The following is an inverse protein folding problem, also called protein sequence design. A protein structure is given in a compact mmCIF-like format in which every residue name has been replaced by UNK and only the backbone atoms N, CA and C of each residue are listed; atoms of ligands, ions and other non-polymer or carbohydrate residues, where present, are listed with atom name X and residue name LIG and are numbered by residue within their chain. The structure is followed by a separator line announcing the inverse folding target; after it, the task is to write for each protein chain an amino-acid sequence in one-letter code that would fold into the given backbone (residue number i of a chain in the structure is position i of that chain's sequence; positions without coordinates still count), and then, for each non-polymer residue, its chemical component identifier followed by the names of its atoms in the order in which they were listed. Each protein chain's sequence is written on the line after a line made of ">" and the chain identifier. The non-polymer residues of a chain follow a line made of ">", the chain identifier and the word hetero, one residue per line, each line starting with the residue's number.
data_IF_727859012729
#
_entry.id   IF_727859012729
#
_cell.length_a   1.000
_cell.length_b   1.000
_cell.length_c   1.000
_cell.angle_alpha   90.00
_cell.angle_beta   90.00
_cell.angle_gamma   90.00
#
_symmetry.space_group_name_H-M   'P 1'
#
loop_
_entity.id
_entity.type
_entity.pdbx_description
1 polymer ?
#
# COMPACT_ATOMS: atom_id res chain seq x y z
N UNK A 1 0.39 -7.51 5.92
CA UNK A 1 -1.15 -8.38 6.54
C UNK A 1 -1.86 -7.15 6.63
N UNK A 2 -3.21 -7.02 6.25
CA UNK A 2 -4.71 -6.28 6.66
C UNK A 2 -4.83 -6.65 7.97
N UNK A 3 -5.24 -5.72 9.08
CA UNK A 3 -5.56 -5.41 10.11
C UNK A 3 -6.65 -4.57 10.20
N UNK A 4 -8.12 -5.64 10.21
CA UNK A 4 -9.24 -4.70 10.64
C UNK A 4 -9.40 -3.62 12.41
N UNK A 5 -9.22 -2.28 12.04
CA UNK A 5 -9.59 -1.01 13.03
C UNK A 5 -11.14 -1.62 14.32
N UNK A 6 -11.97 -1.89 13.51
CA UNK A 6 -13.33 -2.35 13.76
C UNK A 6 -13.17 -3.57 13.52
N UNK A 7 -13.45 -4.68 14.54
CA UNK A 7 -13.81 -6.71 14.14
C UNK A 7 -15.23 -6.31 13.53
N UNK A 8 -16.07 -5.24 14.32
CA UNK A 8 -17.81 -5.68 14.04
C UNK A 8 -17.81 -4.79 12.95
N UNK A 9 -17.15 -4.00 12.60
CA UNK A 9 -17.57 -2.96 11.38
C UNK A 9 -16.28 -3.73 9.89
N UNK A 10 -16.23 -4.45 9.81
CA UNK A 10 -14.83 -5.39 9.28
C UNK A 10 -15.09 -4.34 7.28
N UNK A 11 -14.13 -3.49 7.02
CA UNK A 11 -13.64 -3.21 5.77
C UNK A 11 -12.84 -4.09 4.85
N UNK A 12 -13.44 -5.14 3.81
CA UNK A 12 -13.40 -5.73 3.21
C UNK A 12 -13.24 -5.45 1.62
N UNK A 13 -13.29 -4.16 1.61
CA UNK A 13 -12.96 -3.85 0.38
C UNK A 13 -11.61 -3.57 -0.35
N UNK A 14 -10.67 -3.62 0.77
CA UNK A 14 -9.38 -3.70 0.79
C UNK A 14 -8.43 -4.70 0.96
N UNK A 15 -7.50 -5.00 0.09
CA UNK A 15 -7.04 -6.37 -0.31
C UNK A 15 -5.86 -6.19 -1.13
N UNK A 16 -4.39 -6.77 -0.69
CA UNK A 16 -3.43 -7.21 -1.27
C UNK A 16 -3.87 -7.45 -2.40
N UNK A 17 -2.83 -6.47 -3.59
CA UNK A 17 -2.56 -7.43 -4.84
C UNK A 17 -1.70 -8.87 -4.83
N UNK A 18 -2.37 -9.98 -4.95
CA UNK A 18 -1.64 -11.24 -4.42
C UNK A 18 -0.27 -11.59 -6.24
N UNK A 19 -0.60 -10.42 -7.23
CA UNK A 19 0.68 -10.99 -8.27
C UNK A 19 1.32 -10.18 -8.05
N UNK A 20 0.91 -8.93 -7.70
CA UNK A 20 2.11 -7.60 -7.51
C UNK A 20 1.98 -6.88 -5.80
N UNK A 21 2.45 -7.87 -5.06
CA UNK A 21 2.29 -7.43 -3.45
C UNK A 21 2.71 -6.12 -3.14
N UNK A 22 3.25 -5.07 -3.98
CA UNK A 22 2.74 -4.06 -3.69
C UNK A 22 2.55 -2.93 -4.41
N UNK A 23 1.12 -3.70 -4.45
CA UNK A 23 0.06 -3.10 -4.79
C UNK A 23 -0.84 -3.39 -3.60
N UNK A 24 -1.89 -2.16 -2.88
CA UNK A 24 -2.94 -2.06 -2.47
C UNK A 24 -4.32 -2.03 -3.65
N UNK A 25 -5.13 -3.31 -3.05
CA UNK A 25 -6.54 -2.76 -3.80
C UNK A 25 -7.54 -2.52 -3.65
N UNK A 26 -8.33 -1.43 -4.08
CA UNK A 26 -9.59 -1.02 -3.02
C UNK A 26 -10.82 -1.24 -4.35
N UNK A 27 -11.82 -2.31 -3.79
CA UNK A 27 -13.23 -2.75 -4.50
C UNK A 27 -13.86 -1.72 -4.90
N UNK A 28 -14.71 -1.25 -5.81
CA UNK A 28 -15.88 -0.50 -5.95
C UNK A 28 -16.79 -0.95 -4.72
N UNK A 29 -17.15 0.25 -4.32
CA UNK A 29 -18.44 0.42 -3.20
C UNK A 29 -19.34 1.39 -3.27
N UNK A 30 -19.77 1.54 -2.59
CA UNK A 30 -21.30 2.27 -2.27
C UNK A 30 -20.68 3.41 -0.40
N UNK A 31 -21.56 4.13 -0.61
CA UNK A 31 -21.25 5.26 0.42
C UNK A 31 -22.36 6.18 0.75
N UNK A 32 -22.84 6.80 1.60
CA UNK A 32 -23.39 8.00 1.69
C UNK A 32 -23.02 9.05 0.99
N UNK A 33 -23.61 9.91 -0.09
CA UNK A 33 -23.54 10.61 -1.19
C UNK A 33 -22.71 9.73 -2.44
N UNK A 34 -22.67 8.89 -2.59
CA UNK A 34 -21.56 8.73 -3.78
C UNK A 34 -21.19 7.15 -3.71
N UNK A 35 -20.86 6.29 -4.91
CA UNK A 35 -20.04 5.28 -5.28
C UNK A 35 -18.33 5.50 -5.46
N UNK A 36 -18.00 5.08 -4.76
CA UNK A 36 -15.88 4.71 -5.18
C UNK A 36 -16.10 3.59 -6.28
N UNK A 37 -15.32 4.38 -7.30
CA UNK A 37 -15.19 3.29 -8.63
C UNK A 37 -14.18 2.10 -7.85
N UNK A 38 -13.81 1.99 -6.97
CA UNK A 38 -12.42 1.58 -6.31
C UNK A 38 -10.74 2.10 -7.54
N UNK A 39 -10.01 0.87 -6.81
CA UNK A 39 -8.87 1.01 -8.18
C UNK A 39 -7.58 0.58 -7.39
N UNK A 40 -6.27 0.70 -7.99
CA UNK A 40 -4.88 -0.12 -7.36
C UNK A 40 -4.01 1.58 -7.27
N UNK A 41 -3.88 0.94 -6.28
CA UNK A 41 -2.90 1.78 -5.86
C UNK A 41 -1.01 1.12 -5.17
N UNK A 42 -0.24 1.88 -5.79
CA UNK A 42 1.41 1.11 -5.57
C UNK A 42 1.87 1.73 -4.42
N UNK A 43 2.32 1.18 -3.58
CA UNK A 43 3.01 1.84 -2.62
C UNK A 43 4.21 1.89 -2.57
N UNK A 44 5.13 1.48 -3.37
CA UNK A 44 6.43 1.76 -3.30
C UNK A 44 6.76 2.17 -3.26
N UNK A 45 6.34 3.99 -4.18
CA UNK A 45 6.81 5.16 -3.84
C UNK A 45 6.63 6.01 -2.35
N UNK A 46 6.08 5.35 -1.28
CA UNK A 46 5.75 5.91 0.02
C UNK A 46 6.74 4.86 0.94
N UNK A 47 7.34 4.16 0.50
CA UNK A 47 8.61 3.18 1.46
C UNK A 47 9.20 4.76 1.97
N UNK A 48 9.62 3.95 3.50
CA UNK A 48 10.24 4.75 4.46
C UNK A 48 9.43 5.85 5.28
N UNK A 49 8.09 5.84 4.90
CA UNK A 49 7.28 6.63 5.03
C UNK A 49 5.92 6.23 5.72
N UNK A 50 4.91 7.01 6.56
CA UNK A 50 3.52 7.02 6.70
C UNK A 50 2.86 6.63 5.09
N UNK A 51 1.78 5.92 4.85
CA UNK A 51 0.81 5.64 3.80
C UNK A 51 -0.58 6.00 4.83
N UNK A 52 -1.35 7.32 3.87
CA UNK A 52 -2.39 7.01 4.32
C UNK A 52 -3.30 6.97 3.00
N UNK A 53 -5.00 6.56 3.08
CA UNK A 53 -5.63 6.52 1.37
C UNK A 53 -6.96 6.58 2.35
N UNK A 54 -7.52 7.84 1.68
CA UNK A 54 -8.82 8.33 2.09
C UNK A 54 -9.55 8.05 0.90
N UNK A 55 -11.50 8.35 1.25
CA UNK A 55 -12.12 8.45 0.06
C UNK A 55 -12.31 9.83 -0.06
N UNK A 56 -12.53 10.70 -0.56
CA UNK A 56 -13.51 11.85 -1.57
C UNK A 56 -15.06 12.18 -1.30
N UNK A 57 -15.06 13.12 -1.04
CA UNK A 57 -16.87 13.28 -1.06
C UNK A 57 -17.27 12.64 -2.23
N UNK A 58 -16.62 13.10 -3.78
CA UNK A 58 -16.92 12.69 -4.87
C UNK A 58 -16.91 10.82 -5.63
N UNK A 59 -16.45 10.30 -4.10
CA UNK A 59 -16.01 9.21 -4.53
C UNK A 59 -14.23 8.65 -5.20
N UNK A 60 -13.87 9.63 -5.65
CA UNK A 60 -12.42 9.79 -5.36
C UNK A 60 -11.44 9.58 -4.47
N UNK A 61 -10.33 8.39 -4.71
CA UNK A 61 -9.46 8.23 -3.48
C UNK A 61 -8.52 8.91 -3.82
N UNK A 62 -8.03 9.35 -2.56
CA UNK A 62 -6.69 10.15 -2.55
C UNK A 62 -5.64 9.55 -1.21
N UNK A 63 -4.15 9.88 -0.82
CA UNK A 63 -2.92 9.65 -0.53
C UNK A 63 -2.16 10.50 0.03
N UNK A 64 -2.76 12.40 -0.71
CA UNK A 64 -2.42 13.60 -0.32
C UNK A 64 -2.34 13.76 1.34
N UNK A 65 -1.45 14.09 1.97
CA UNK A 65 -1.69 14.48 3.83
C UNK A 65 -1.71 15.39 4.05
N UNK A 66 -1.68 16.77 3.19
CA UNK A 66 -1.46 18.18 3.42
C UNK A 66 -3.13 18.56 3.22
N UNK A 67 -4.38 17.59 3.11
CA UNK A 67 -5.56 18.48 2.90
C UNK A 67 -6.62 18.05 4.56
N UNK A 68 -7.93 18.49 4.28
CA UNK A 68 -8.58 17.31 4.90
C UNK A 68 -9.00 16.85 3.83
N UNK A 69 -9.59 15.40 4.02
CA UNK A 69 -10.22 14.31 3.75
C UNK A 69 -11.88 14.22 4.54
N UNK A 70 -12.21 13.56 3.23
CA UNK A 70 -13.93 13.13 3.55
C UNK A 70 -13.76 12.02 4.92
N UNK A 71 -13.04 10.64 4.24
CA UNK A 71 -12.64 9.11 5.14
C UNK A 71 -11.72 8.85 4.97
N UNK A 72 -11.27 8.62 6.32
CA UNK A 72 -10.11 7.77 6.13
C UNK A 72 -10.50 6.04 5.98
N UNK A 73 -9.56 5.61 5.06
CA UNK A 73 -9.94 3.96 4.57
C UNK A 73 -9.06 2.84 4.88
N UNK A 74 -7.48 3.41 5.31
CA UNK A 74 -6.30 3.03 5.34
C UNK A 74 -5.29 3.51 5.97
N UNK A 75 -4.70 3.04 6.74
CA UNK A 75 -3.60 3.49 7.20
C UNK A 75 -1.95 2.35 6.99
N UNK A 76 -0.62 2.80 6.95
CA UNK A 76 0.31 1.79 7.25
C UNK A 76 1.73 3.05 7.69
N UNK A 77 2.65 1.72 8.15
CA UNK A 77 3.52 2.26 8.10
C UNK A 77 4.68 1.54 7.00
N UNK A 78 5.80 1.66 6.65
CA UNK A 78 6.22 0.76 5.02
C UNK A 78 7.60 1.39 5.79
N UNK A 79 7.83 0.34 5.47
CA UNK A 79 9.51 -0.13 5.29
C UNK A 79 10.58 0.88 4.36
N UNK A 80 11.50 0.96 5.54
CA UNK A 80 12.75 1.70 3.73
C UNK A 80 12.97 0.63 3.19
N UNK A 81 14.00 1.53 1.83
CA UNK A 81 14.03 0.73 0.42
C UNK A 81 15.20 -0.24 1.57
N UNK A 82 14.84 -1.22 0.57
CA UNK A 82 15.91 -2.68 0.58
C UNK A 82 16.46 -2.86 -0.51
N UNK A 83 17.79 -3.48 -0.53
CA UNK A 83 18.77 -3.74 -1.09
C UNK A 83 19.40 -5.03 -0.99
N UNK A 84 19.69 -5.52 -1.93
CA UNK A 84 19.97 -6.90 -1.71
C UNK A 84 21.64 -7.02 -2.18
N UNK A 85 22.34 -7.44 -2.28
CA UNK A 85 24.25 -8.12 -2.42
C UNK A 85 23.77 -8.86 -3.65
N UNK A 86 24.08 -9.15 -4.77
CA UNK A 86 23.96 -10.12 -6.00
C UNK A 86 25.19 -9.83 -6.68
N UNK A 87 26.20 -11.16 -6.94
CA UNK A 87 26.94 -11.40 -7.93
C UNK A 87 26.18 -10.86 -9.47
N UNK A 88 27.31 -9.95 -10.06
CA UNK A 88 27.10 -9.47 -11.47
C UNK A 88 27.02 -10.80 -12.15
N UNK A 89 27.97 -11.60 -12.18
CA UNK A 89 28.63 -12.51 -13.53
C UNK A 89 29.95 -12.05 -13.81
N UNK A 90 30.51 -10.89 -13.38
CA UNK A 90 31.61 -10.59 -13.63
C UNK A 90 32.72 -10.68 -12.36
N UNK A 91 34.17 -10.87 -12.62
CA UNK A 91 35.27 -10.71 -12.14
C UNK A 91 35.96 -9.93 -12.52
N UNK A 92 36.75 -9.04 -11.54
CA UNK A 92 37.60 -8.40 -10.95
C UNK A 92 38.85 -8.56 -12.02
N UNK A 93 40.27 -7.96 -11.55
CA UNK A 93 41.28 -8.15 -12.19
C UNK A 93 41.86 -9.07 -11.74
N UNK A 94 41.43 -9.23 -10.08
CA UNK A 94 42.19 -10.53 -9.25
C UNK A 94 41.44 -11.80 -9.03
N UNK A 95 40.52 -11.73 -9.63
CA UNK A 95 39.28 -13.05 -10.04
C UNK A 95 38.18 -13.35 -8.98
N UNK A 96 38.06 -11.31 -8.32
CA UNK A 96 36.96 -11.41 -7.39
C UNK A 96 35.44 -11.11 -7.94
N UNK A 97 34.46 -11.81 -8.05
CA UNK A 97 32.62 -10.95 -7.93
C UNK A 97 32.49 -10.14 -7.64
N UNK A 98 32.23 -9.33 -8.90
CA UNK A 98 31.82 -8.09 -8.79
C UNK A 98 30.38 -7.64 -7.98
N UNK A 99 29.97 -7.58 -6.91
CA UNK A 99 28.70 -7.66 -6.38
C UNK A 99 28.30 -6.21 -6.97
N UNK A 100 26.88 -5.95 -7.21
CA UNK A 100 25.78 -5.09 -7.31
C UNK A 100 24.30 -5.04 -6.02
N UNK A 101 24.25 -3.61 -5.96
CA UNK A 101 23.56 -4.11 -5.19
C UNK A 101 22.33 -3.64 -5.97
N UNK A 102 21.07 -4.22 -5.85
CA UNK A 102 19.58 -4.30 -6.70
C UNK A 102 18.69 -3.97 -5.19
N UNK A 103 17.79 -3.38 -5.78
CA UNK A 103 16.44 -3.38 -4.89
C UNK A 103 15.97 -4.25 -4.23
N UNK A 104 15.20 -4.70 -3.31
CA UNK A 104 14.01 -5.84 -3.21
C UNK A 104 12.62 -4.70 -3.35
N UNK A 105 12.30 -5.69 -4.36
CA UNK A 105 10.67 -5.23 -4.49
C UNK A 105 9.76 -5.35 -2.55
N UNK A 106 8.90 -4.10 -2.75
CA UNK A 106 8.05 -4.12 -1.52
C UNK A 106 7.00 -5.19 -1.44
N UNK A 107 6.84 -5.94 -0.30
CA UNK A 107 5.87 -6.73 -0.11
C UNK A 107 5.09 -6.19 1.04
N UNK A 108 3.48 -6.22 0.71
CA UNK A 108 2.87 -5.54 1.58
C UNK A 108 2.14 -6.93 2.62
N UNK A 109 2.51 -7.97 1.88
CA UNK A 109 2.07 -9.30 3.25
C UNK A 109 2.76 -9.51 3.90
N UNK A 110 3.98 -8.58 4.54
CA UNK A 110 4.65 -8.20 5.36
C UNK A 110 4.79 -6.69 6.05
N UNK A 111 3.73 -6.02 5.86
CA UNK A 111 3.60 -4.83 6.12
C UNK A 111 2.54 -4.82 7.37
N UNK A 112 2.12 -4.07 7.95
CA UNK A 112 0.60 -4.01 9.11
C UNK A 112 -0.04 -2.93 8.24
N UNK A 113 -0.90 -3.21 7.71
CA UNK A 113 -1.51 -2.13 7.20
C UNK A 113 -3.21 -2.01 7.85
N UNK A 114 -3.49 -1.25 8.27
CA UNK A 114 -4.29 -1.12 9.47
C UNK A 114 -5.59 -0.75 8.00
N UNK A 115 -6.94 -1.02 8.54
CA UNK A 115 -8.02 -0.56 7.15
C UNK A 115 -9.13 -0.13 8.11
N UNK A 116 -10.02 0.78 7.93
CA UNK A 116 -11.26 1.26 8.67
C UNK A 116 -12.19 1.22 8.53
N UNK A 117 -13.67 0.77 9.08
CA UNK A 117 -14.64 0.79 8.49
C UNK A 117 -15.37 2.22 7.04
N UNK A 118 -16.26 1.56 6.22
CA UNK A 118 -16.44 2.23 5.32
C UNK A 118 -17.80 3.22 6.15
N UNK A 119 -17.82 4.18 5.32
CA UNK A 119 -18.59 5.08 5.57
C UNK A 119 -20.27 4.67 5.58
N UNK A 120 -21.35 4.54 6.76
CA UNK A 120 -22.07 3.48 6.66
C UNK A 120 -23.48 4.45 5.66
N UNK A 121 -23.92 3.85 4.81
CA UNK A 121 -25.18 3.93 4.38
C UNK A 121 -26.36 3.16 5.39
N UNK A 122 -27.27 4.74 5.99
CA UNK A 122 -28.76 4.34 6.44
C UNK A 122 -29.66 3.77 5.68
#
# INVERSE_FOLDING_TARGET
>A
MIVQHDPNKPNEVISIDQASPHHLVVAAFRFPGGECTGGTIDLTPFQGGSFRLYLEKDGSLSTDLYRDHYWLLAEAVLPERQFDSRPTGMTDENGQPIMEMVERPLDLNDVQITVFPLPEVE
#
